data_IF_341735707103
#
_entry.id   IF_341735707103
#
_cell.length_a   1.000
_cell.length_b   1.000
_cell.length_c   1.000
_cell.angle_alpha   90.00
_cell.angle_beta   90.00
_cell.angle_gamma   90.00
#
_symmetry.space_group_name_H-M   'P 1'
#
loop_
_entity.id
_entity.type
_entity.pdbx_description
1 polymer ?
#
# COMPACT_ATOMS: atom_id res chain seq x y z
N UNK A 1 35.46 -4.02 12.35
CA UNK A 1 34.84 -4.79 13.43
C UNK A 1 33.24 -4.52 13.61
N UNK A 2 33.63 -3.63 14.17
CA UNK A 2 32.42 -2.32 14.72
C UNK A 2 31.47 -2.54 13.40
N UNK A 3 31.79 -1.40 12.40
CA UNK A 3 30.88 -1.47 10.98
C UNK A 3 30.22 -2.85 11.22
N UNK A 4 30.49 -3.50 10.97
CA UNK A 4 29.73 -4.63 10.12
C UNK A 4 28.91 -5.67 11.58
N UNK A 5 29.09 -5.51 12.61
CA UNK A 5 27.61 -5.85 13.68
C UNK A 5 27.26 -4.72 13.93
N UNK A 6 27.39 -3.31 13.37
CA UNK A 6 26.24 -2.28 13.24
C UNK A 6 25.53 -2.43 12.17
N UNK A 7 25.89 -2.76 10.89
CA UNK A 7 25.14 -3.10 9.95
C UNK A 7 24.31 -3.99 10.31
N UNK A 8 24.90 -5.13 10.76
CA UNK A 8 23.78 -6.67 10.61
C UNK A 8 22.89 -6.47 11.91
N UNK A 9 23.11 -5.52 12.83
CA UNK A 9 21.86 -5.26 13.86
C UNK A 9 21.08 -4.39 13.15
N UNK A 10 21.22 -3.25 12.46
CA UNK A 10 20.31 -2.30 11.75
C UNK A 10 19.58 -3.25 10.84
N UNK A 11 20.32 -4.02 10.11
CA UNK A 11 19.27 -4.83 9.55
C UNK A 11 18.29 -6.07 9.91
N UNK A 12 18.76 -6.51 11.25
CA UNK A 12 18.07 -7.13 12.11
C UNK A 12 16.83 -6.49 12.74
N UNK A 13 17.06 -5.54 13.32
CA UNK A 13 16.12 -4.48 13.81
C UNK A 13 14.93 -3.99 12.80
N UNK A 14 15.43 -3.89 11.30
CA UNK A 14 14.62 -3.40 10.03
C UNK A 14 13.79 -4.38 9.81
N UNK A 15 14.33 -5.91 9.39
CA UNK A 15 13.42 -7.24 9.48
C UNK A 15 12.45 -7.37 10.68
N UNK A 16 12.64 -7.37 12.05
CA UNK A 16 11.87 -7.06 12.98
C UNK A 16 10.90 -6.29 13.02
N UNK A 17 11.33 -5.24 12.75
CA UNK A 17 10.16 -3.79 12.66
C UNK A 17 9.45 -4.24 11.12
N UNK A 18 9.50 -4.36 9.72
CA UNK A 18 8.74 -4.89 9.11
C UNK A 18 8.05 -6.17 9.36
N UNK A 19 8.39 -7.32 9.99
CA UNK A 19 7.77 -8.16 10.49
C UNK A 19 6.48 -8.02 11.62
N UNK A 20 6.86 -7.01 12.55
CA UNK A 20 6.17 -6.33 13.69
C UNK A 20 4.98 -5.97 12.78
N UNK A 21 5.49 -4.71 11.79
CA UNK A 21 4.14 -4.50 10.66
C UNK A 21 3.32 -4.94 10.12
N UNK A 22 4.03 -6.22 9.58
CA UNK A 22 3.02 -7.63 9.20
C UNK A 22 2.12 -8.11 9.53
N UNK A 23 2.84 -8.86 10.88
CA UNK A 23 1.97 -9.11 11.73
C UNK A 23 0.85 -8.92 12.82
N UNK A 24 0.86 -6.86 12.34
CA UNK A 24 -0.02 -6.44 13.03
C UNK A 24 -1.71 -6.02 12.45
N UNK A 25 -1.63 -7.04 11.25
CA UNK A 25 -3.09 -7.16 10.42
C UNK A 25 -3.18 -5.91 10.14
N UNK A 26 -3.07 -4.52 9.72
CA UNK A 26 -3.68 -3.56 9.45
C UNK A 26 -3.31 -3.06 8.19
N UNK A 27 -2.58 -3.65 7.08
CA UNK A 27 -2.55 -3.65 5.66
C UNK A 27 -2.93 -4.51 4.82
N UNK A 28 -3.68 -4.70 4.11
CA UNK A 28 -4.23 -5.39 2.76
C UNK A 28 -3.04 -5.83 2.16
N UNK A 29 -2.69 -7.70 2.25
CA UNK A 29 -1.89 -8.40 1.73
C UNK A 29 -0.63 -7.50 0.56
N UNK A 30 -1.42 -6.46 0.00
CA UNK A 30 -0.40 -6.29 -1.01
C UNK A 30 0.73 -5.10 -0.84
N UNK A 31 0.59 -4.42 0.34
CA UNK A 31 1.52 -3.53 0.80
C UNK A 31 2.79 -4.07 1.30
N UNK A 32 2.46 -5.16 1.59
CA UNK A 32 3.66 -5.61 2.25
C UNK A 32 3.77 -6.50 1.54
N UNK A 33 4.06 -6.84 0.16
CA UNK A 33 4.39 -7.50 -0.98
C UNK A 33 5.15 -6.83 -1.07
N UNK A 34 5.63 -5.74 -1.32
CA UNK A 34 6.34 -4.31 -2.37
C UNK A 34 7.30 -4.04 -1.11
N UNK A 35 6.89 -4.07 0.39
CA UNK A 35 8.24 -3.61 1.28
C UNK A 35 8.62 -4.79 1.49
N UNK A 36 8.27 -6.40 1.42
CA UNK A 36 8.96 -7.15 1.57
C UNK A 36 10.07 -7.48 0.20
N UNK A 37 9.48 -7.18 -1.28
CA UNK A 37 10.53 -7.18 -2.32
C UNK A 37 11.37 -6.43 -2.25
N UNK A 38 10.69 -5.32 -1.37
CA UNK A 38 12.36 -3.99 -1.20
C UNK A 38 13.47 -4.62 -0.27
N UNK A 39 12.78 -5.17 0.67
CA UNK A 39 13.78 -5.79 1.85
C UNK A 39 14.72 -7.02 1.31
N UNK A 40 14.54 -7.68 0.67
CA UNK A 40 14.69 -8.61 0.02
C UNK A 40 15.68 -8.21 -0.70
N UNK A 41 15.52 -7.25 -2.20
CA UNK A 41 16.29 -6.37 -2.61
C UNK A 41 17.67 -5.66 -1.94
N UNK A 42 17.17 -5.28 -0.87
CA UNK A 42 18.53 -4.22 0.10
C UNK A 42 19.11 -5.58 0.55
N UNK A 43 18.80 -6.90 0.94
CA UNK A 43 19.62 -8.22 1.54
C UNK A 43 20.25 -8.80 0.65
N UNK A 44 19.93 -9.17 -0.79
CA UNK A 44 20.33 -9.63 -2.12
C UNK A 44 21.87 -8.64 -2.25
N UNK A 45 21.21 -7.43 -2.60
CA UNK A 45 22.59 -6.48 -2.95
C UNK A 45 24.21 -6.51 -1.60
N UNK A 46 23.24 -6.24 -0.51
CA UNK A 46 24.05 -6.71 1.22
C UNK A 46 25.03 -7.42 0.94
N UNK A 47 24.57 -8.88 0.39
CA UNK A 47 25.37 -10.48 0.27
C UNK A 47 26.20 -10.48 -1.17
N UNK A 48 26.03 -9.22 -2.19
CA UNK A 48 26.52 -9.25 -3.02
C UNK A 48 27.21 -8.44 -3.35
N UNK A 49 28.13 -7.47 -2.71
CA UNK A 49 28.63 -6.42 -2.62
C UNK A 49 29.50 -6.68 -4.18
N UNK A 50 30.13 -7.31 -4.00
CA UNK A 50 30.88 -7.48 -5.84
C UNK A 50 30.14 -7.24 -6.86
N UNK A 51 29.27 -7.62 -6.71
CA UNK A 51 28.32 -7.38 -8.06
C UNK A 51 27.59 -5.65 -8.14
N UNK A 52 27.40 -5.12 -7.22
CA UNK A 52 26.85 -4.14 -7.36
C UNK A 52 28.39 -2.70 -7.57
N UNK A 53 29.24 -2.55 -7.11
CA UNK A 53 30.39 -2.55 -7.27
C UNK A 53 31.31 -2.73 -8.84
N UNK A 54 30.77 -3.83 -9.71
CA UNK A 54 30.92 -3.47 -11.24
C UNK A 54 29.90 -3.49 -12.19
N UNK A 55 28.30 -3.44 -11.47
CA UNK A 55 27.59 -2.55 -11.80
C UNK A 55 27.60 -1.09 -11.73
N UNK A 56 28.14 -0.50 -10.85
CA UNK A 56 28.43 1.07 -10.35
C UNK A 56 29.57 1.40 -11.38
N UNK A 57 30.65 0.51 -12.01
CA UNK A 57 31.64 0.99 -12.81
C UNK A 57 30.78 0.60 -14.45
N UNK A 58 30.30 -0.34 -14.35
CA UNK A 58 30.13 -0.40 -16.18
C UNK A 58 28.77 0.77 -16.08
N UNK A 59 27.80 1.07 -15.52
CA UNK A 59 26.77 1.93 -15.45
C UNK A 59 27.83 3.78 -15.57
N UNK A 60 29.34 3.68 -15.17
CA UNK A 60 30.35 4.88 -15.26
C UNK A 60 30.39 5.69 -14.02
N UNK A 61 29.63 5.18 -12.90
CA UNK A 61 29.69 5.60 -11.72
C UNK A 61 30.64 5.94 -11.21
N UNK A 62 31.89 6.60 -10.98
CA UNK A 62 32.89 6.83 -10.28
C UNK A 62 33.28 6.40 -8.72
N UNK A 63 32.07 7.00 -7.79
CA UNK A 63 32.12 6.10 -6.55
C UNK A 63 30.54 5.57 -6.52
N UNK A 64 30.74 4.36 -6.08
CA UNK A 64 30.01 3.46 -5.91
C UNK A 64 28.65 3.61 -4.59
N UNK A 65 29.00 4.78 -3.66
CA UNK A 65 28.23 5.49 -3.12
C UNK A 65 27.19 6.13 -3.72
N UNK A 66 27.71 6.76 -4.90
CA UNK A 66 26.86 7.38 -5.91
C UNK A 66 25.48 6.75 -7.14
N UNK A 67 26.04 5.50 -6.73
CA UNK A 67 25.69 4.32 -7.85
C UNK A 67 24.27 3.89 -6.46
N UNK A 68 24.95 3.65 -5.47
CA UNK A 68 23.96 3.12 -4.30
C UNK A 68 22.49 4.24 -4.03
N UNK A 69 22.71 5.44 -4.04
CA UNK A 69 21.86 6.71 -3.78
C UNK A 69 21.14 7.19 -4.98
N UNK A 70 21.30 6.68 -6.00
CA UNK A 70 20.97 6.69 -8.01
C UNK A 70 19.47 5.46 -7.57
N UNK A 71 20.25 4.56 -7.17
CA UNK A 71 19.51 3.17 -7.35
C UNK A 71 18.53 2.85 -6.37
N UNK A 72 18.82 3.76 -5.29
CA UNK A 72 17.83 3.61 -3.72
C UNK A 72 16.58 4.94 -4.08
N UNK A 73 17.17 5.80 -4.60
CA UNK A 73 16.14 7.11 -5.38
C UNK A 73 15.22 6.81 -6.23
N UNK A 74 15.48 6.00 -7.17
CA UNK A 74 15.23 5.75 -8.24
C UNK A 74 13.93 4.26 -7.96
N UNK A 75 14.31 3.55 -6.73
CA UNK A 75 13.67 2.32 -6.23
C UNK A 75 12.43 3.32 -5.49
N UNK A 76 12.84 4.09 -4.54
CA UNK A 76 11.88 4.90 -3.54
C UNK A 76 10.85 5.58 -4.76
N UNK A 77 10.81 6.24 -5.81
CA UNK A 77 10.32 6.70 -6.89
C UNK A 77 9.51 5.75 -7.49
N UNK A 78 9.94 5.17 -8.07
CA UNK A 78 8.67 4.06 -8.24
C UNK A 78 8.01 3.49 -7.65
N UNK A 79 8.24 2.95 -6.24
CA UNK A 79 7.60 2.59 -5.40
C UNK A 79 6.36 3.71 -4.96
N UNK A 80 7.16 5.22 -5.06
CA UNK A 80 5.87 6.09 -4.91
C UNK A 80 5.11 6.20 -5.76
N UNK A 81 5.39 6.00 -6.52
CA UNK A 81 4.61 6.16 -7.75
C UNK A 81 3.37 4.57 -8.21
N UNK A 82 4.09 3.86 -7.62
CA UNK A 82 2.98 2.39 -6.90
C UNK A 82 2.08 2.41 -6.27
N UNK A 83 2.29 3.02 -4.97
CA UNK A 83 1.45 3.25 -4.34
C UNK A 83 0.21 4.42 -4.70
N UNK A 84 0.99 5.38 -5.23
CA UNK A 84 0.32 6.37 -5.58
C UNK A 84 -1.47 6.04 -6.83
N UNK A 85 -1.21 5.18 -7.85
CA UNK A 85 -1.45 4.53 -8.67
C UNK A 85 -2.78 3.43 -7.86
N UNK A 86 -2.22 2.58 -6.65
CA UNK A 86 -3.01 1.85 -6.07
C UNK A 86 -3.59 2.74 -5.12
N UNK A 87 -3.46 3.73 -4.25
CA UNK A 87 -4.26 4.56 -3.64
C UNK A 87 -5.51 5.85 -4.42
N UNK A 88 -5.11 5.58 -6.25
CA UNK A 88 -6.18 6.10 -7.00
C UNK A 88 -7.11 4.63 -7.10
N UNK A 89 -7.12 3.88 -7.57
CA UNK A 89 -8.02 2.69 -7.27
C UNK A 89 -8.86 2.35 -6.11
N UNK A 90 -7.92 2.47 -5.14
CA UNK A 90 -8.50 2.41 -3.70
C UNK A 90 -9.93 3.36 -3.31
N UNK A 91 -9.23 4.69 -4.23
CA UNK A 91 -10.26 5.90 -3.97
C UNK A 91 -11.25 5.58 -4.68
N UNK A 92 -11.31 5.20 -6.47
CA UNK A 92 -12.54 5.10 -7.16
C UNK A 92 -13.06 3.94 -6.36
N UNK A 93 -12.99 2.74 -5.93
CA UNK A 93 -13.37 1.78 -4.91
C UNK A 93 -13.98 2.35 -4.03
N UNK A 94 -13.59 3.62 -3.14
CA UNK A 94 -14.92 4.00 -2.01
C UNK A 94 -15.47 5.27 -2.60
N UNK A 95 -15.29 5.57 -3.47
CA UNK A 95 -16.60 6.87 -4.54
C UNK A 95 -17.59 5.82 -5.12
N UNK A 96 -17.17 4.80 -5.36
CA UNK A 96 -18.18 3.95 -6.12
C UNK A 96 -19.00 3.21 -4.52
N UNK A 97 -18.80 2.74 -3.89
CA UNK A 97 -19.23 2.44 -2.76
C UNK A 97 -20.07 3.27 -1.83
N UNK A 98 -19.60 4.52 -2.02
CA UNK A 98 -20.49 6.01 -1.02
C UNK A 98 -21.79 5.96 -2.26
N UNK A 99 -21.55 5.86 -3.76
CA UNK A 99 -22.48 6.01 -4.80
C UNK A 99 -23.67 4.78 -4.31
N UNK A 100 -23.17 3.60 -4.45
CA UNK A 100 -24.03 2.72 -4.31
C UNK A 100 -24.83 2.66 -2.65
N UNK A 101 -24.29 3.31 -1.76
CA UNK A 101 -24.82 3.98 -0.35
C UNK A 101 -26.08 4.53 -0.12
N UNK A 102 -25.36 5.49 -1.34
CA UNK A 102 -26.88 6.84 -1.30
C UNK A 102 -27.72 6.29 -2.18
N UNK A 103 -27.55 5.51 -3.30
CA UNK A 103 -28.80 4.90 -4.12
C UNK A 103 -29.38 3.85 -2.87
N UNK A 104 -29.04 2.74 -2.32
CA UNK A 104 -29.74 2.35 -1.59
C UNK A 104 -30.67 3.06 -0.31
N UNK A 105 -30.16 4.06 0.14
CA UNK A 105 -30.62 5.41 1.09
C UNK A 105 -32.26 5.72 0.44
N UNK A 106 -31.92 6.24 -1.13
CA UNK A 106 -32.75 6.69 -1.59
C UNK A 106 -34.02 5.52 -2.25
N UNK A 107 -33.64 4.10 -1.84
CA UNK A 107 -34.76 3.11 -2.79
C UNK A 107 -35.26 2.95 -1.72
N UNK A 108 -35.07 3.36 -0.13
CA UNK A 108 -35.21 2.92 1.52
C UNK A 108 -36.21 3.61 1.57
N UNK A 109 -35.99 4.92 1.24
CA UNK A 109 -37.00 6.27 1.89
C UNK A 109 -38.36 5.93 0.88
N UNK A 110 -38.20 5.83 -0.70
CA UNK A 110 -39.24 5.99 -1.36
C UNK A 110 -40.35 4.28 -1.06
N UNK A 111 -39.49 3.23 -0.31
CA UNK A 111 -40.35 2.28 -0.04
C UNK A 111 -41.01 2.69 0.91
N UNK A 112 -40.69 3.48 1.98
CA UNK A 112 -41.26 3.72 3.54
C UNK A 112 -42.36 5.34 2.99
N UNK A 113 -41.91 5.90 1.63
CA UNK A 113 -43.18 7.13 1.08
C UNK A 113 -44.49 6.17 0.81
N UNK A 114 -44.19 5.10 0.13
CA UNK A 114 -44.92 4.34 -0.66
C UNK A 114 -45.38 3.61 0.37
N UNK A 115 -45.38 3.16 1.52
CA UNK A 115 -46.24 2.55 3.38
C UNK A 115 -46.72 3.03 3.48
N UNK A 116 -46.69 4.09 3.94
CA UNK A 116 -47.21 5.44 4.54
C UNK A 116 -48.52 6.05 3.68
N UNK A 117 -48.09 6.22 1.91
CA UNK A 117 -49.40 5.94 1.55
C UNK A 117 -50.36 4.88 1.19
N UNK A 118 -49.98 3.90 1.14
CA UNK A 118 -51.18 2.50 1.54
C UNK A 118 -51.63 2.75 2.90
N UNK A 119 -50.86 2.75 3.85
CA UNK A 119 -51.66 2.57 4.86
C UNK A 119 -52.80 4.05 5.34
N UNK A 120 -52.33 4.80 4.81
CA UNK A 120 -53.25 6.47 4.33
C UNK A 120 -54.51 6.07 3.89
N UNK A 121 -54.65 4.96 2.87
CA UNK A 121 -55.63 4.84 1.86
C UNK A 121 -56.45 3.77 2.60
N UNK A 122 -55.77 2.81 3.48
CA UNK A 122 -56.58 1.85 4.30
C UNK A 122 -57.10 2.38 5.05
N UNK A 123 -56.62 3.04 6.02
CA UNK A 123 -57.62 4.26 6.66
C UNK A 123 -58.37 4.64 6.42
N UNK A 124 -58.74 5.43 5.16
CA UNK A 124 -59.69 6.37 4.64
C UNK A 124 -60.79 5.34 4.20
N UNK A 125 -60.32 4.01 3.41
CA UNK A 125 -61.57 3.30 2.89
C UNK A 125 -62.15 2.44 4.65
N UNK A 126 -62.02 2.50 5.42
CA UNK A 126 -62.29 2.02 6.50
C UNK A 126 -63.41 3.22 7.47
N UNK A 127 -63.15 4.07 7.46
CA UNK A 127 -64.41 5.07 7.81
C UNK A 127 -65.07 5.72 6.58
#
# INVERSE_FOLDING_TARGET
MIIKFITVSAGLVMVVFVLELIRKERLTFKYAFAWLGVGALLVFFAVFDGLLYQLAYALGFQLPSNFIFFSLSGVFVVLSFLMTVFLCQQNERNDSMAQKIGILEFEIRQLKEELELKESAHENQKS
#
